data_IF_134402519675
#
_entry.id   IF_134402519675
#
_cell.length_a   1.000
_cell.length_b   1.000
_cell.length_c   1.000
_cell.angle_alpha   90.00
_cell.angle_beta   90.00
_cell.angle_gamma   90.00
#
_symmetry.space_group_name_H-M   'P 1'
#
loop_
_entity.id
_entity.type
_entity.pdbx_description
1 polymer ?
#
# COMPACT_ATOMS: atom_id res chain seq x y z
N UNK A 1 8.89 -0.41 0.66
CA UNK A 1 7.59 0.92 -0.44
C UNK A 1 8.24 2.01 0.23
N UNK A 2 7.76 2.28 1.48
CA UNK A 2 8.17 4.00 1.64
C UNK A 2 9.57 4.48 1.49
N UNK A 3 10.27 4.13 2.81
CA UNK A 3 11.62 4.60 2.32
C UNK A 3 12.30 4.39 1.00
N UNK A 4 12.52 3.44 0.23
CA UNK A 4 12.59 3.04 -0.85
C UNK A 4 12.14 4.19 -2.08
N UNK A 5 10.78 4.02 -1.90
CA UNK A 5 10.51 5.42 -2.86
C UNK A 5 11.18 6.48 -2.44
N UNK A 6 11.10 7.06 -1.83
CA UNK A 6 11.93 8.34 -0.95
C UNK A 6 12.97 8.27 -1.95
N UNK A 7 13.98 7.18 -1.47
CA UNK A 7 15.31 7.36 -2.02
C UNK A 7 15.58 6.90 -3.69
N UNK A 8 14.70 5.75 -4.13
CA UNK A 8 14.69 5.31 -5.40
C UNK A 8 13.44 4.92 -6.18
N UNK A 9 13.13 6.29 -6.70
CA UNK A 9 11.83 6.18 -7.22
C UNK A 9 11.17 5.29 -8.30
N UNK A 10 12.21 5.92 -9.21
CA UNK A 10 12.33 5.45 -10.80
C UNK A 10 12.82 3.65 -10.71
N UNK A 11 13.51 3.12 -10.09
CA UNK A 11 13.43 2.00 -9.43
C UNK A 11 12.10 1.04 -8.71
N UNK A 12 11.59 1.76 -7.69
CA UNK A 12 10.50 1.28 -7.53
C UNK A 12 9.50 1.18 -7.84
N UNK A 13 8.96 2.12 -9.42
CA UNK A 13 8.03 1.87 -10.03
C UNK A 13 8.35 1.20 -11.36
N UNK A 14 9.45 0.93 -12.20
CA UNK A 14 9.54 0.05 -12.78
C UNK A 14 9.18 -1.52 -12.94
N UNK A 15 8.93 -2.31 -12.02
CA UNK A 15 8.04 -3.50 -11.94
C UNK A 15 6.73 -3.76 -12.55
N UNK A 16 6.25 -2.26 -12.30
CA UNK A 16 4.36 -1.84 -12.88
C UNK A 16 4.42 -1.06 -14.30
N UNK A 17 5.89 -1.12 -14.80
CA UNK A 17 6.14 -0.80 -16.36
C UNK A 17 5.83 0.48 -16.14
N UNK A 18 5.73 1.49 -14.51
CA UNK A 18 5.73 2.21 -14.69
C UNK A 18 7.04 3.54 -15.10
N UNK A 19 7.10 4.53 -15.66
CA UNK A 19 8.54 5.74 -16.05
C UNK A 19 8.40 6.95 -15.16
N UNK A 20 8.96 6.41 -14.08
CA UNK A 20 9.73 7.96 -13.21
C UNK A 20 11.27 8.81 -13.65
N UNK A 21 11.22 9.32 -14.68
CA UNK A 21 12.72 9.82 -15.47
C UNK A 21 12.30 11.24 -15.06
N UNK A 22 11.33 12.03 -15.50
CA UNK A 22 11.04 13.12 -15.19
C UNK A 22 10.69 13.72 -13.49
N UNK A 23 11.98 15.55 -13.22
CA UNK A 23 11.23 15.29 -11.96
C UNK A 23 9.92 15.76 -11.58
N UNK A 24 8.59 15.83 -11.96
CA UNK A 24 7.30 15.66 -11.80
C UNK A 24 6.77 14.28 -11.18
N UNK A 25 7.19 13.14 -11.67
CA UNK A 25 7.39 12.06 -11.76
C UNK A 25 7.36 11.29 -10.64
N UNK A 26 9.00 11.98 -10.50
CA UNK A 26 10.05 11.21 -9.26
C UNK A 26 9.21 12.29 -7.91
N UNK A 27 8.72 13.07 -8.49
CA UNK A 27 8.07 13.89 -7.10
C UNK A 27 7.05 13.06 -6.79
N UNK A 28 6.01 12.66 -7.54
CA UNK A 28 4.74 12.01 -7.26
C UNK A 28 5.16 10.75 -6.59
N UNK A 29 6.14 9.73 -6.97
CA UNK A 29 6.31 8.56 -6.68
C UNK A 29 6.69 8.82 -4.91
N UNK A 30 7.48 9.88 -4.85
CA UNK A 30 8.28 9.79 -3.51
C UNK A 30 7.20 10.66 -2.83
N UNK A 31 5.91 11.36 -2.99
CA UNK A 31 4.60 11.36 -2.46
C UNK A 31 4.25 10.10 -1.96
N UNK A 32 3.84 9.58 -2.91
CA UNK A 32 2.11 8.57 -2.78
C UNK A 32 2.80 6.74 -2.51
N UNK A 33 4.25 6.73 -3.06
CA UNK A 33 4.41 5.61 -2.81
C UNK A 33 5.98 5.60 -1.57
N UNK A 34 6.30 6.82 -1.70
CA UNK A 34 7.25 6.79 -0.46
C UNK A 34 6.90 7.48 1.17
N UNK A 35 6.54 8.96 0.95
CA UNK A 35 5.91 9.67 1.89
C UNK A 35 4.88 9.23 2.68
N UNK A 36 3.91 8.93 1.79
CA UNK A 36 2.62 8.43 2.01
C UNK A 36 2.88 6.81 3.55
N UNK A 37 3.64 5.92 2.37
CA UNK A 37 3.79 4.58 3.25
C UNK A 37 4.86 5.36 4.25
N UNK A 38 5.57 5.73 4.30
CA UNK A 38 6.76 5.95 5.81
C UNK A 38 5.38 6.86 6.77
N UNK A 39 4.45 7.54 6.04
CA UNK A 39 3.25 8.17 7.63
C UNK A 39 2.19 7.10 7.81
N UNK A 40 1.99 6.00 7.15
CA UNK A 40 0.84 4.85 7.65
C UNK A 40 1.75 4.39 8.22
N UNK A 41 2.96 4.14 8.41
CA UNK A 41 4.15 3.41 8.75
C UNK A 41 4.05 3.72 10.53
N UNK A 42 4.23 5.08 10.54
CA UNK A 42 4.39 5.98 11.83
C UNK A 42 2.67 5.99 12.65
N UNK A 43 1.84 5.92 12.31
CA UNK A 43 0.92 6.09 12.76
C UNK A 43 0.42 4.73 13.06
N UNK A 44 0.25 3.94 12.28
CA UNK A 44 0.53 1.77 12.73
C UNK A 44 1.45 1.95 14.09
N UNK A 45 2.35 2.67 14.02
CA UNK A 45 3.30 2.29 15.07
C UNK A 45 2.87 3.60 16.67
N UNK A 46 2.56 4.76 16.30
CA UNK A 46 1.82 5.51 17.28
C UNK A 46 0.80 4.42 18.14
N UNK A 47 -0.13 3.94 17.20
CA UNK A 47 -1.26 3.23 17.61
C UNK A 47 -1.46 1.94 18.65
N UNK A 48 0.20 1.69 18.76
CA UNK A 48 0.75 0.58 19.92
C UNK A 48 0.67 1.20 21.14
N UNK A 49 1.14 2.73 21.09
CA UNK A 49 0.93 3.24 22.71
C UNK A 49 -0.54 4.07 22.57
N UNK A 50 -1.21 4.10 21.57
CA UNK A 50 -2.20 5.55 22.00
C UNK A 50 -3.44 4.51 21.45
N UNK A 51 -3.54 3.60 23.21
CA UNK A 51 -5.07 3.21 22.98
C UNK A 51 -6.79 3.39 22.04
N UNK A 52 -6.09 4.73 22.37
CA UNK A 52 -7.51 5.92 21.96
C UNK A 52 -7.85 6.02 20.41
N UNK A 53 -6.97 5.88 19.24
CA UNK A 53 -6.42 5.75 18.26
C UNK A 53 -6.00 4.21 17.45
N UNK A 54 -5.79 3.42 18.58
CA UNK A 54 -5.35 2.11 17.81
C UNK A 54 -6.71 1.34 16.83
N UNK A 55 -7.41 1.34 17.43
CA UNK A 55 -8.74 0.61 16.55
C UNK A 55 -9.36 1.43 15.24
N UNK A 56 -9.21 2.69 15.49
CA UNK A 56 -9.29 3.63 14.33
C UNK A 56 -8.43 3.75 13.17
N UNK A 57 -6.65 3.73 13.43
CA UNK A 57 -5.77 3.55 12.72
C UNK A 57 -5.68 2.56 11.95
N UNK A 58 -6.15 1.36 12.75
CA UNK A 58 -5.58 0.21 12.23
C UNK A 58 -6.89 -0.63 11.13
N UNK A 59 -8.02 -0.26 11.59
CA UNK A 59 -9.15 -0.30 10.84
C UNK A 59 -9.18 0.61 9.40
N UNK A 60 -9.00 1.85 9.62
CA UNK A 60 -8.47 2.66 8.11
C UNK A 60 -7.47 1.93 7.12
N UNK A 61 -6.73 1.31 7.81
CA UNK A 61 -5.30 0.98 6.93
C UNK A 61 -5.95 -0.68 6.53
N UNK A 62 -6.71 -1.08 7.07
CA UNK A 62 -6.94 -2.61 6.91
C UNK A 62 -8.13 -2.29 5.47
N UNK A 63 -8.85 -1.09 5.58
CA UNK A 63 -9.73 -0.62 4.42
C UNK A 63 -8.90 -0.41 3.33
N UNK A 64 -7.96 0.61 3.28
CA UNK A 64 -7.27 1.04 2.30
C UNK A 64 -6.59 0.13 2.03
N UNK A 65 -5.76 -0.80 2.68
CA UNK A 65 -5.30 -2.00 1.93
C UNK A 65 -6.75 -3.00 1.02
N UNK A 66 -7.53 -3.50 1.49
CA UNK A 66 -8.28 -4.10 0.81
C UNK A 66 -8.84 -3.23 -0.71
N UNK A 67 -8.90 -2.13 -0.27
CA UNK A 67 -8.97 -1.20 -1.24
C UNK A 67 -8.73 -1.13 -2.94
N UNK A 68 -6.98 -1.14 -2.14
CA UNK A 68 -5.73 -1.52 -3.15
C UNK A 68 -6.35 -3.06 -4.18
N UNK A 69 -5.99 -3.92 -3.23
CA UNK A 69 -6.72 -5.76 -3.84
C UNK A 69 -7.81 -5.52 -4.79
N UNK A 70 -9.01 -4.69 -4.31
CA UNK A 70 -10.06 -4.38 -5.04
C UNK A 70 -9.53 -3.85 -6.45
N UNK A 71 -9.11 -3.21 -6.37
CA UNK A 71 -8.51 -2.39 -7.61
C UNK A 71 -7.84 -3.08 -8.59
N UNK A 72 -6.99 -4.15 -8.09
CA UNK A 72 -6.30 -4.65 -8.65
C UNK A 72 -7.40 -5.98 -9.65
N UNK A 73 -8.19 -6.36 -8.81
CA UNK A 73 -9.70 -7.16 -8.89
C UNK A 73 -10.03 -6.21 -10.36
N UNK A 74 -10.82 -5.57 -10.37
CA UNK A 74 -11.30 -4.78 -11.26
C UNK A 74 -10.60 -4.32 -12.63
N UNK A 75 -9.07 -3.91 -12.21
CA UNK A 75 -8.17 -3.97 -13.36
C UNK A 75 -8.32 -5.42 -14.06
N UNK A 76 -8.27 -6.60 -13.93
CA UNK A 76 -8.41 -7.89 -14.04
C UNK A 76 -9.83 -8.26 -15.15
N UNK A 77 -10.69 -7.49 -14.17
CA UNK A 77 -11.90 -7.64 -15.09
C UNK A 77 -11.74 -6.46 -16.18
N UNK A 78 -10.98 -5.17 -16.07
CA UNK A 78 -11.58 -4.31 -17.48
C UNK A 78 -10.59 -4.52 -18.56
N UNK A 79 -8.89 -5.01 -18.09
CA UNK A 79 -7.63 -4.90 -18.71
C UNK A 79 -7.82 -6.14 -19.00
N UNK A 80 -6.37 -6.09 -19.78
CA UNK A 80 -5.62 -7.49 -20.60
C UNK A 80 -5.37 -7.83 -19.15
N UNK A 81 -5.16 -9.54 -18.78
CA UNK A 81 -4.77 -10.37 -18.24
C UNK A 81 -2.86 -9.94 -18.07
N UNK A 82 -2.50 -9.74 -16.77
CA UNK A 82 -1.42 -9.65 -16.09
C UNK A 82 -0.66 -10.67 -15.34
N UNK A 83 0.40 -10.74 -15.90
CA UNK A 83 1.32 -12.32 -14.84
C UNK A 83 1.08 -12.04 -13.71
N UNK A 84 2.04 -13.18 -12.55
CA UNK A 84 1.15 -13.01 -11.14
C UNK A 84 2.05 -12.02 -10.70
N UNK A 85 3.34 -11.56 -10.75
CA UNK A 85 4.74 -10.82 -10.46
C UNK A 85 4.24 -9.63 -11.95
N UNK A 86 4.13 -8.04 -10.97
CA UNK A 86 4.25 -7.74 -9.86
C UNK A 86 2.37 -7.95 -9.21
N UNK A 87 1.78 -7.76 -9.95
CA UNK A 87 0.12 -7.46 -9.91
C UNK A 87 -0.48 -8.49 -8.68
N UNK A 88 -0.54 -9.38 -8.98
CA UNK A 88 -1.13 -10.23 -8.02
C UNK A 88 -0.64 -10.92 -6.71
N UNK A 89 0.94 -11.37 -7.25
CA UNK A 89 1.63 -10.88 -5.93
C UNK A 89 1.21 -10.17 -5.01
N UNK A 90 1.49 -8.63 -4.72
CA UNK A 90 0.63 -7.80 -4.24
C UNK A 90 -0.90 -7.33 -3.75
N UNK A 91 -1.52 -7.80 -4.86
CA UNK A 91 -3.12 -8.42 -4.27
C UNK A 91 -2.62 -9.41 -3.00
N UNK A 92 -2.09 -10.18 -3.37
CA UNK A 92 -2.27 -11.54 -2.12
C UNK A 92 -1.76 -10.52 -1.16
N UNK A 93 -0.63 -10.22 -0.71
CA UNK A 93 0.34 -9.08 0.32
C UNK A 93 -1.12 -8.37 0.95
N UNK A 94 -1.22 -7.21 0.36
CA UNK A 94 -2.54 -6.44 0.20
C UNK A 94 -3.97 -7.03 1.27
N UNK A 95 -4.52 -8.41 0.73
CA UNK A 95 -5.33 -9.13 1.15
C UNK A 95 -4.62 -9.45 2.73
N UNK A 96 -3.63 -10.22 3.15
CA UNK A 96 -3.35 -10.79 3.93
C UNK A 96 -3.34 -10.19 4.94
N UNK A 97 -2.59 -8.62 4.36
CA UNK A 97 -1.97 -7.32 5.54
C UNK A 97 -3.20 -6.59 6.18
N UNK A 98 -4.61 -7.00 5.15
CA UNK A 98 -5.88 -6.18 5.64
C UNK A 98 -6.24 -7.44 6.42
N UNK A 99 -6.41 -8.28 5.92
CA UNK A 99 -6.93 -9.24 7.19
C UNK A 99 -6.12 -9.98 8.42
N UNK A 100 -5.15 -9.53 8.34
CA UNK A 100 -4.15 -9.55 9.64
C UNK A 100 -4.74 -8.38 10.68
N UNK A 101 -4.58 -7.26 10.03
CA UNK A 101 -5.13 -5.86 11.01
C UNK A 101 -6.77 -5.96 11.48
N UNK A 102 -7.59 -6.36 10.30
CA UNK A 102 -8.95 -6.85 10.80
C UNK A 102 -8.84 -7.77 12.03
N UNK A 103 -8.63 -8.46 12.19
CA UNK A 103 -8.15 -9.63 12.84
C UNK A 103 -7.69 -9.08 14.77
N UNK A 104 -6.68 -8.12 14.07
CA UNK A 104 -6.41 -7.35 14.99
C UNK A 104 -7.28 -6.64 15.81
N UNK A 105 -8.43 -6.32 15.69
CA UNK A 105 -9.73 -5.42 16.16
C UNK A 105 -10.55 -6.03 16.35
N UNK A 106 -10.88 -7.17 15.70
CA UNK A 106 -12.08 -8.18 16.24
C UNK A 106 -11.91 -7.87 17.81
N UNK A 107 -13.34 -7.83 18.77
CA UNK A 107 -13.56 -8.18 19.78
C UNK A 107 -13.49 -10.16 19.69
N UNK A 108 -12.51 -9.87 20.95
CA UNK A 108 -11.87 -11.36 21.58
C UNK A 108 -13.37 -12.20 21.59
#
# INVERSE_FOLDING_TARGET
>A
MGMYGLAAPAALVRPFGLVADRPESRSEVRAVYGGFGVATAAVLGAALTLPDLHDGVVTAVAVMLGGMAAGRVVSRLVDRPVGLYPVWFYCGVEIVAALLLVLAVLPA
#
